data_IF_287882860929
#
_entry.id   IF_287882860929
#
_cell.length_a   1.000
_cell.length_b   1.000
_cell.length_c   1.000
_cell.angle_alpha   90.00
_cell.angle_beta   90.00
_cell.angle_gamma   90.00
#
_symmetry.space_group_name_H-M   'P 1'
#
loop_
_entity.id
_entity.type
_entity.pdbx_description
1 polymer ?
#
# COMPACT_ATOMS: atom_id res chain seq x y z
N UNK A 1 -11.32 35.51 -10.06
CA UNK A 1 -10.64 35.60 -9.14
C UNK A 1 -10.32 34.04 -8.81
N UNK A 2 -9.12 33.55 -8.39
CA UNK A 2 -8.69 32.34 -8.78
C UNK A 2 -8.84 31.94 -6.50
N UNK A 3 -9.99 31.41 -6.60
CA UNK A 3 -10.44 30.80 -5.34
C UNK A 3 -9.68 30.05 -4.56
N UNK A 4 -9.44 30.28 -3.30
CA UNK A 4 -8.26 28.99 -2.99
C UNK A 4 -8.99 28.27 -2.14
N UNK A 5 -8.42 26.40 -2.17
CA UNK A 5 -8.83 25.52 -0.97
C UNK A 5 -8.40 25.69 0.21
N UNK A 6 -9.93 25.38 0.82
CA UNK A 6 -9.98 26.25 2.62
C UNK A 6 -9.58 24.44 3.16
N UNK A 7 -7.62 24.71 3.25
CA UNK A 7 -6.63 23.42 3.87
C UNK A 7 -7.97 22.56 5.14
N UNK A 8 -8.09 23.55 6.07
CA UNK A 8 -8.57 22.98 7.42
C UNK A 8 -10.15 22.48 7.48
N UNK A 9 -10.96 22.62 7.04
CA UNK A 9 -12.55 22.03 6.15
C UNK A 9 -12.21 20.97 5.13
N UNK A 10 -11.14 21.09 4.13
CA UNK A 10 -10.40 19.86 3.55
C UNK A 10 -10.11 18.92 3.91
N UNK A 11 -9.14 19.05 5.14
CA UNK A 11 -9.13 17.68 6.23
C UNK A 11 -9.91 17.01 7.45
N UNK A 12 -10.59 18.27 7.55
CA UNK A 12 -11.89 17.84 8.48
C UNK A 12 -12.78 17.04 7.57
N UNK A 13 -13.07 17.54 6.58
CA UNK A 13 -14.15 16.52 5.85
C UNK A 13 -13.53 15.07 4.86
N UNK A 14 -12.43 15.27 5.06
CA UNK A 14 -12.12 13.47 4.95
C UNK A 14 -12.32 12.87 5.89
N UNK A 15 -12.09 13.51 7.11
CA UNK A 15 -11.90 11.85 8.20
C UNK A 15 -13.69 11.90 8.63
N UNK A 16 -13.67 13.06 8.39
CA UNK A 16 -15.49 12.60 8.77
C UNK A 16 -16.45 11.76 7.54
N UNK A 17 -15.85 12.13 6.59
CA UNK A 17 -16.09 11.09 5.59
C UNK A 17 -15.78 10.04 6.02
N UNK A 18 -14.51 8.88 6.06
CA UNK A 18 -14.33 8.07 6.45
C UNK A 18 -14.72 7.48 7.60
N UNK A 19 -15.28 8.55 8.51
CA UNK A 19 -15.86 7.57 9.95
C UNK A 19 -17.41 7.43 9.77
N UNK A 20 -18.02 8.00 8.67
CA UNK A 20 -19.45 8.20 8.59
C UNK A 20 -19.76 6.62 7.12
N UNK A 21 -18.91 6.74 6.43
CA UNK A 21 -18.38 5.55 5.58
C UNK A 21 -17.67 4.17 5.69
N UNK A 22 -17.06 4.25 6.63
CA UNK A 22 -16.47 2.87 6.93
C UNK A 22 -17.10 1.21 6.69
N UNK A 23 -18.24 2.21 7.61
CA UNK A 23 -19.03 0.36 7.87
C UNK A 23 -19.61 -0.08 6.56
N UNK A 24 -20.58 1.42 5.86
CA UNK A 24 -20.89 1.36 4.11
C UNK A 24 -20.56 0.35 3.13
N UNK A 25 -18.80 1.06 3.72
CA UNK A 25 -17.53 0.66 2.65
C UNK A 25 -17.29 -0.85 2.58
N UNK A 26 -17.04 -1.31 4.06
CA UNK A 26 -16.94 -2.64 4.05
C UNK A 26 -17.84 -3.46 3.70
N UNK A 27 -19.58 -2.90 4.00
CA UNK A 27 -20.67 -3.65 3.41
C UNK A 27 -20.42 -4.17 2.19
N UNK A 28 -20.67 -3.36 1.81
CA UNK A 28 -20.42 -3.10 0.00
C UNK A 28 -18.83 -3.73 -0.80
N UNK A 29 -17.76 -3.48 -0.09
CA UNK A 29 -16.84 -3.84 -0.58
C UNK A 29 -15.79 -5.28 -0.22
N UNK A 30 -16.78 -5.98 0.97
CA UNK A 30 -15.82 -7.50 1.21
C UNK A 30 -16.17 -8.29 0.34
N UNK A 31 -16.83 -9.12 -0.46
CA UNK A 31 -16.86 -9.79 -1.54
C UNK A 31 -15.45 -9.24 -2.83
N UNK A 32 -15.73 -7.92 -3.05
CA UNK A 32 -14.61 -7.44 -3.47
C UNK A 32 -12.87 -7.67 -2.89
N UNK A 33 -13.21 -7.49 -1.56
CA UNK A 33 -11.76 -7.82 -0.79
C UNK A 33 -11.83 -9.53 -0.70
N UNK A 34 -12.43 -10.51 -0.54
CA UNK A 34 -12.14 -11.89 -0.53
C UNK A 34 -11.52 -12.20 -1.99
N UNK A 35 -12.07 -11.87 -2.87
CA UNK A 35 -11.49 -11.84 -5.07
C UNK A 35 -10.35 -11.69 -4.52
N UNK A 36 -9.84 -10.11 -3.95
CA UNK A 36 -8.71 -9.22 -3.96
C UNK A 36 -7.83 -10.50 -3.01
N UNK A 37 -8.11 -11.35 -2.12
CA UNK A 37 -7.37 -11.42 -1.03
C UNK A 37 -6.79 -12.77 -1.64
N UNK A 38 -7.82 -13.73 -2.56
CA UNK A 38 -7.05 -14.86 -3.51
C UNK A 38 -6.42 -14.66 -4.05
N UNK A 39 -6.48 -13.96 -4.93
CA UNK A 39 -5.64 -13.08 -6.25
C UNK A 39 -4.20 -13.29 -5.60
N UNK A 40 -4.50 -12.64 -4.87
CA UNK A 40 -2.76 -11.85 -3.86
C UNK A 40 -2.55 -12.88 -3.58
N UNK A 41 -3.10 -14.25 -2.61
CA UNK A 41 -2.42 -15.30 -2.53
C UNK A 41 -2.17 -16.03 -3.70
N UNK A 42 -2.80 -16.34 -4.88
CA UNK A 42 -2.80 -16.96 -5.98
C UNK A 42 -1.50 -16.40 -6.54
N UNK A 43 -1.12 -14.98 -6.30
CA UNK A 43 -0.09 -14.54 -7.59
C UNK A 43 1.09 -14.90 -6.81
N UNK A 44 1.17 -14.44 -5.28
CA UNK A 44 2.71 -14.68 -4.52
C UNK A 44 2.77 -16.24 -4.27
N UNK A 45 1.70 -17.26 -4.64
CA UNK A 45 1.92 -18.60 -4.73
C UNK A 45 2.97 -18.95 -5.98
N UNK A 46 2.29 -18.32 -6.88
CA UNK A 46 3.00 -17.95 -8.65
C UNK A 46 4.02 -17.20 -8.08
N UNK A 47 4.48 -16.04 -7.39
CA UNK A 47 5.71 -15.90 -7.46
C UNK A 47 6.78 -16.89 -6.68
N UNK A 48 6.50 -17.53 -5.89
CA UNK A 48 7.18 -18.29 -5.29
C UNK A 48 7.37 -20.03 -6.09
N UNK A 49 6.44 -20.54 -6.85
CA UNK A 49 6.57 -21.55 -7.30
C UNK A 49 7.38 -21.55 -8.83
N UNK A 50 6.60 -20.32 -9.49
CA UNK A 50 7.53 -20.31 -10.74
C UNK A 50 9.44 -20.30 -10.77
N UNK A 51 10.04 -20.01 -9.61
CA UNK A 51 11.04 -19.11 -9.33
C UNK A 51 11.49 -20.46 -9.51
N UNK A 52 12.78 -20.94 -10.15
CA UNK A 52 13.15 -22.42 -10.77
C UNK A 52 14.21 -22.75 -8.81
N UNK A 53 13.55 -23.93 -8.57
CA UNK A 53 14.04 -24.37 -7.43
C UNK A 53 13.86 -23.48 -6.48
N UNK A 54 13.13 -22.86 -6.30
CA UNK A 54 12.91 -22.24 -5.17
C UNK A 54 11.96 -23.31 -3.76
N UNK A 55 10.74 -23.99 -4.62
CA UNK A 55 10.12 -24.85 -3.37
C UNK A 55 11.59 -26.01 -3.23
N UNK A 56 12.34 -26.31 -3.94
CA UNK A 56 13.09 -27.09 -3.18
C UNK A 56 14.70 -26.55 -2.43
N UNK A 57 14.62 -25.65 -2.51
CA UNK A 57 15.35 -24.48 -1.56
C UNK A 57 14.15 -24.54 -0.41
N UNK A 58 12.88 -24.38 -0.25
CA UNK A 58 12.34 -24.24 0.93
C UNK A 58 12.08 -25.10 1.80
N UNK A 59 12.10 -26.49 1.10
CA UNK A 59 11.91 -28.26 1.31
C UNK A 59 13.58 -27.94 2.19
N UNK A 60 14.42 -27.77 1.41
CA UNK A 60 15.98 -28.25 1.93
C UNK A 60 15.89 -27.56 3.75
N UNK A 61 15.41 -26.35 3.40
CA UNK A 61 15.89 -25.28 4.62
C UNK A 61 14.88 -26.10 5.41
N UNK A 62 13.34 -26.14 5.63
CA UNK A 62 13.07 -26.65 6.69
C UNK A 62 13.65 -27.92 6.85
N UNK A 63 14.26 -28.90 6.22
CA UNK A 63 14.83 -30.77 6.76
C UNK A 63 16.16 -30.62 7.30
N UNK A 64 16.99 -29.19 7.47
CA UNK A 64 17.91 -28.42 7.89
C UNK A 64 17.66 -28.05 9.18
N UNK A 65 16.53 -27.25 9.19
CA UNK A 65 15.75 -26.90 10.64
C UNK A 65 15.49 -27.70 11.58
N UNK A 66 14.67 -28.86 10.77
CA UNK A 66 13.84 -30.05 11.55
C UNK A 66 15.05 -31.13 12.13
N UNK A 67 16.15 -31.13 10.69
CA UNK A 67 17.24 -32.15 11.71
C UNK A 67 18.66 -31.24 13.01
N UNK A 68 18.38 -29.85 13.01
CA UNK A 68 18.93 -29.06 13.76
C UNK A 68 18.47 -29.45 14.73
N UNK A 69 16.67 -29.22 14.97
CA UNK A 69 15.86 -29.31 16.15
C UNK A 69 16.23 -30.31 16.83
N UNK A 70 15.94 -31.12 16.14
CA UNK A 70 16.39 -32.63 17.00
C UNK A 70 17.54 -32.87 17.13
N UNK A 71 18.81 -32.48 17.15
CA UNK A 71 19.97 -32.50 17.22
C UNK A 71 20.60 -31.45 18.70
N UNK A 72 19.38 -30.28 18.75
CA UNK A 72 19.48 -29.06 19.82
C UNK A 72 19.84 -29.00 21.82
N UNK A 73 20.71 -28.99 22.09
CA UNK A 73 20.77 -29.09 22.81
C UNK A 73 20.18 -27.89 23.89
N UNK A 74 20.05 -26.27 23.38
CA UNK A 74 19.72 -25.24 23.13
C UNK A 74 18.40 -25.06 22.00
N UNK A 75 17.68 -23.90 21.99
CA UNK A 75 17.00 -23.33 21.28
C UNK A 75 17.80 -22.35 20.12
N UNK A 76 18.68 -21.88 20.67
CA UNK A 76 20.19 -21.16 20.13
C UNK A 76 20.72 -21.73 18.95
N UNK A 77 20.97 -22.51 19.69
CA UNK A 77 21.71 -24.34 18.62
C UNK A 77 21.19 -24.35 17.39
N UNK A 78 19.45 -24.36 17.52
CA UNK A 78 18.77 -24.33 16.29
C UNK A 78 18.45 -23.28 15.18
N UNK A 79 19.43 -22.14 15.41
CA UNK A 79 19.29 -21.21 14.52
C UNK A 79 20.16 -21.62 13.16
N UNK A 80 19.54 -21.36 11.77
CA UNK A 80 20.60 -21.11 10.73
C UNK A 80 21.26 -20.04 10.80
N UNK A 81 22.19 -19.77 10.23
CA UNK A 81 22.73 -18.66 10.09
C UNK A 81 22.35 -17.99 8.37
N UNK A 82 22.52 -16.52 8.34
CA UNK A 82 22.33 -15.85 7.41
C UNK A 82 23.37 -16.50 5.89
N UNK A 83 24.49 -16.84 6.12
CA UNK A 83 25.20 -17.77 5.47
C UNK A 83 24.81 -19.02 4.68
N UNK A 84 24.25 -19.84 5.62
CA UNK A 84 23.90 -21.01 5.44
C UNK A 84 22.48 -20.82 4.37
N UNK A 85 21.85 -20.35 4.78
CA UNK A 85 20.50 -19.85 4.55
C UNK A 85 20.93 -19.86 2.98
N UNK A 86 21.64 -18.50 2.40
CA UNK A 86 22.39 -18.28 0.99
C UNK A 86 23.02 -19.08 0.13
N UNK A 87 23.89 -20.09 0.70
CA UNK A 87 24.16 -21.29 0.42
C UNK A 87 23.21 -22.33 0.16
N UNK A 88 21.53 -22.36 0.73
CA UNK A 88 21.30 -23.41 0.56
C UNK A 88 20.53 -22.63 -0.86
N UNK A 89 20.09 -21.23 -0.80
CA UNK A 89 19.53 -20.48 -2.12
C UNK A 89 20.06 -20.32 -2.90
N UNK A 90 21.86 -20.37 -3.21
CA UNK A 90 22.65 -20.30 -4.49
C UNK A 90 22.90 -21.37 -4.96
N UNK A 91 22.41 -22.84 -4.19
CA UNK A 91 22.88 -24.30 -5.00
C UNK A 91 21.24 -24.86 -5.32
N UNK A 92 20.43 -24.01 -4.85
CA UNK A 92 18.95 -24.53 -5.47
C UNK A 92 18.05 -23.46 -6.04
N UNK A 93 18.61 -22.40 -6.06
CA UNK A 93 17.96 -21.05 -6.95
C UNK A 93 17.98 -20.94 -8.16
N UNK A 94 17.49 -21.16 -9.11
CA UNK A 94 18.44 -20.93 -10.78
C UNK A 94 18.16 -19.57 -10.73
N UNK A 95 18.34 -19.03 -11.92
CA UNK A 95 18.63 -17.75 -12.85
C UNK A 95 16.86 -17.29 -12.22
N UNK A 96 17.02 -15.81 -11.63
CA UNK A 96 15.60 -15.40 -11.93
C UNK A 96 15.07 -14.43 -12.73
N UNK A 97 14.66 -15.08 -13.89
CA UNK A 97 14.18 -14.04 -14.95
C UNK A 97 12.53 -13.22 -14.77
N UNK A 98 12.45 -12.28 -15.69
CA UNK A 98 11.21 -11.66 -15.58
C UNK A 98 10.38 -12.59 -15.38
N UNK A 99 10.40 -13.52 -16.79
CA UNK A 99 9.33 -14.60 -16.95
C UNK A 99 8.88 -14.99 -16.03
N UNK A 100 9.72 -15.86 -15.19
CA UNK A 100 9.41 -16.45 -13.83
C UNK A 100 8.38 -15.68 -12.81
N UNK A 101 8.98 -14.29 -13.06
CA UNK A 101 8.23 -13.20 -11.70
C UNK A 101 7.04 -13.23 -12.44
N UNK A 102 6.61 -12.35 -13.80
CA UNK A 102 5.32 -11.71 -14.02
C UNK A 102 4.09 -12.35 -14.44
N UNK A 103 3.93 -13.91 -14.64
CA UNK A 103 3.00 -14.31 -14.12
C UNK A 103 2.08 -14.14 -12.47
N UNK A 104 3.06 -13.94 -11.45
CA UNK A 104 2.82 -13.68 -10.41
C UNK A 104 2.50 -12.18 -10.02
N UNK A 105 2.93 -11.33 -10.61
CA UNK A 105 2.76 -9.90 -10.47
C UNK A 105 1.20 -9.38 -11.61
N UNK A 106 1.16 -10.24 -12.43
CA UNK A 106 -0.26 -10.15 -13.40
C UNK A 106 -1.31 -10.58 -12.18
N UNK A 107 -1.17 -11.12 -11.80
CA UNK A 107 -2.09 -11.94 -10.74
C UNK A 107 -2.71 -11.12 -10.13
N UNK A 108 -1.61 -10.60 -9.13
CA UNK A 108 -1.48 -9.50 -8.11
C UNK A 108 -2.36 -8.33 -8.60
N UNK A 109 -1.68 -7.64 -9.64
CA UNK A 109 -2.31 -6.34 -10.47
C UNK A 109 -3.72 -6.75 -11.13
N UNK A 110 -4.52 -8.18 -11.46
CA UNK A 110 -5.57 -8.09 -11.11
C UNK A 110 -6.38 -8.36 -10.21
N UNK A 111 -5.80 -8.23 -8.84
CA UNK A 111 -6.44 -8.51 -7.49
C UNK A 111 -6.48 -6.78 -7.24
N UNK A 112 -5.30 -5.84 -7.62
CA UNK A 112 -5.98 -4.19 -7.93
C UNK A 112 -7.28 -3.82 -8.72
N UNK A 113 -7.24 -4.61 -9.80
CA UNK A 113 -8.21 -4.27 -10.66
C UNK A 113 -9.65 -4.64 -9.81
N UNK A 114 -9.63 -5.45 -9.09
CA UNK A 114 -10.79 -5.62 -8.38
C UNK A 114 -11.46 -4.90 -7.36
N UNK A 115 -10.89 -3.65 -7.15
CA UNK A 115 -11.11 -2.72 -5.92
C UNK A 115 -11.52 -1.09 -7.03
N UNK A 116 -11.41 -1.50 -8.13
CA UNK A 116 -11.34 -0.01 -9.22
C UNK A 116 -12.85 0.42 -9.15
N UNK A 117 -13.95 -0.44 -9.81
CA UNK A 117 -15.46 -0.22 -9.09
C UNK A 117 -15.91 0.84 -7.70
N UNK A 118 -15.62 0.36 -6.60
CA UNK A 118 -15.70 0.50 -5.16
C UNK A 118 -14.71 2.05 -5.27
N UNK A 119 -13.45 1.88 -5.75
CA UNK A 119 -13.10 3.14 -5.36
C UNK A 119 -13.41 4.38 -6.29
N UNK A 120 -13.92 4.09 -7.61
CA UNK A 120 -15.20 4.74 -8.38
C UNK A 120 -15.98 5.57 -7.78
N UNK A 121 -16.79 4.85 -6.98
CA UNK A 121 -17.98 4.76 -6.38
C UNK A 121 -17.43 5.53 -4.97
N UNK A 122 -16.52 5.57 -4.30
CA UNK A 122 -16.10 5.96 -3.18
C UNK A 122 -15.79 7.70 -3.23
N UNK A 123 -15.26 7.79 -4.50
CA UNK A 123 -14.49 8.88 -4.99
C UNK A 123 -16.27 9.87 -5.15
N UNK A 124 -16.64 9.43 -6.21
CA UNK A 124 -18.03 9.95 -6.43
C UNK A 124 -19.09 10.43 -5.27
N UNK A 125 -19.17 9.68 -3.85
CA UNK A 125 -19.97 9.69 -3.03
C UNK A 125 -19.06 10.97 -2.05
N UNK A 126 -17.65 10.90 -2.41
CA UNK A 126 -16.84 11.95 -1.67
C UNK A 126 -17.19 13.85 -2.34
N UNK A 127 -17.17 13.19 -3.41
CA UNK A 127 -17.60 14.60 -4.22
C UNK A 127 -18.67 14.73 -4.34
N UNK A 128 -19.62 14.48 -3.34
CA UNK A 128 -21.41 14.44 -3.52
C UNK A 128 -22.01 14.43 -4.40
N UNK A 129 -21.34 13.60 -5.76
CA UNK A 129 -21.55 13.21 -6.92
C UNK A 129 -23.03 12.28 -7.28
N UNK A 130 -22.99 11.08 -6.08
CA UNK A 130 -23.79 10.31 -6.05
C UNK A 130 -23.66 9.91 -4.58
N UNK A 131 -24.76 8.96 -4.13
CA UNK A 131 -25.25 8.23 -3.01
C UNK A 131 -24.49 6.85 -2.90
N UNK A 132 -23.98 6.33 -1.65
CA UNK A 132 -23.67 4.79 -1.17
C UNK A 132 -25.42 4.13 -1.62
N UNK A 133 -25.06 2.88 -2.14
CA UNK A 133 -25.85 1.83 -2.31
C UNK A 133 -26.77 1.30 -1.51
N UNK A 134 -27.91 1.29 -0.93
CA UNK A 134 -28.33 -0.14 0.65
C UNK A 134 -28.20 -1.24 0.42
N UNK A 135 -27.59 -1.77 -0.76
CA UNK A 135 -27.09 -2.88 -0.88
C UNK A 135 -26.19 -3.83 -0.16
N UNK A 136 -25.60 -4.68 -0.17
CA UNK A 136 -24.41 -6.09 0.85
C UNK A 136 -22.82 -5.86 -0.50
N UNK A 137 -23.13 -5.61 -1.85
CA UNK A 137 -22.59 -5.50 -2.95
C UNK A 137 -22.44 -4.94 -3.92
N UNK A 138 -21.51 -4.19 -4.32
CA UNK A 138 -21.52 -3.29 -5.32
C UNK A 138 -20.33 -3.50 -5.90
N UNK A 139 -20.98 -3.77 -7.65
CA UNK A 139 -19.63 -3.81 -8.60
C UNK A 139 -20.56 -3.66 -9.54
N UNK A 140 -20.16 -2.86 -10.50
CA UNK A 140 -20.35 -2.05 -11.83
C UNK A 140 -19.06 -1.31 -12.69
N UNK A 141 -19.60 -1.98 -13.70
CA UNK A 141 -18.41 -1.37 -14.81
C UNK A 141 -18.99 -0.84 -15.56
N UNK A 142 -19.18 0.33 -16.02
CA UNK A 142 -19.27 1.41 -17.23
C UNK A 142 -18.55 2.06 -18.02
N UNK A 143 -17.51 1.72 -17.89
CA UNK A 143 -16.07 2.22 -18.93
C UNK A 143 -15.50 3.68 -17.61
N UNK A 144 -15.70 4.27 -16.73
CA UNK A 144 -15.08 5.15 -16.11
C UNK A 144 -14.30 4.40 -15.16
N UNK A 145 -14.46 3.14 -15.15
CA UNK A 145 -13.32 2.37 -14.29
C UNK A 145 -12.27 1.68 -15.04
N UNK A 146 -12.57 1.72 -16.70
CA UNK A 146 -11.04 1.38 -17.71
C UNK A 146 -10.80 2.44 -17.29
N UNK A 147 -11.13 3.90 -17.38
CA UNK A 147 -10.60 4.73 -17.73
C UNK A 147 -9.40 5.05 -16.47
N UNK A 148 -9.92 4.87 -15.02
CA UNK A 148 -9.45 4.78 -13.88
C UNK A 148 -8.10 3.44 -13.97
N UNK A 149 -8.51 2.63 -14.37
CA UNK A 149 -6.71 1.73 -14.45
C UNK A 149 -6.28 2.18 -15.56
N UNK A 150 -6.88 2.89 -16.74
CA UNK A 150 -5.70 3.64 -17.68
C UNK A 150 -4.35 4.35 -17.08
N UNK A 151 -5.29 5.39 -15.96
CA UNK A 151 -4.57 6.01 -15.10
C UNK A 151 -3.79 5.36 -14.14
N UNK A 152 -4.11 4.58 -13.93
CA UNK A 152 -3.18 3.59 -12.83
C UNK A 152 -2.47 2.69 -13.31
N UNK A 153 -2.10 2.27 -14.72
CA UNK A 153 -0.98 2.04 -15.50
C UNK A 153 -0.53 2.98 -15.76
N UNK A 154 -0.62 4.14 -16.65
CA UNK A 154 -0.25 5.18 -16.98
C UNK A 154 1.15 5.89 -15.75
N UNK A 155 0.12 5.57 -14.65
CA UNK A 155 1.06 6.53 -13.47
C UNK A 155 2.02 5.46 -12.57
N UNK A 156 1.57 3.94 -13.26
CA UNK A 156 2.82 3.15 -12.68
C UNK A 156 3.76 3.17 -13.73
N UNK A 157 3.57 3.20 -14.82
CA UNK A 157 4.46 3.48 -15.85
C UNK A 157 5.65 4.48 -15.53
N UNK A 158 5.29 5.56 -15.25
CA UNK A 158 5.27 6.76 -15.28
C UNK A 158 6.49 6.49 -13.73
N UNK A 159 5.70 5.89 -12.94
CA UNK A 159 6.38 6.25 -11.42
C UNK A 159 7.79 4.95 -11.40
N UNK A 160 7.87 3.67 -12.27
CA UNK A 160 8.53 3.02 -12.90
C UNK A 160 9.96 3.57 -13.69
N UNK A 161 9.11 4.76 -14.60
CA UNK A 161 10.33 4.89 -15.68
C UNK A 161 11.25 6.11 -14.58
N UNK A 162 10.69 7.29 -13.92
CA UNK A 162 11.01 7.85 -12.97
C UNK A 162 12.33 7.13 -12.25
N UNK A 163 11.24 6.16 -11.33
CA UNK A 163 12.15 5.23 -10.86
C UNK A 163 13.13 4.66 -11.12
N UNK A 164 13.55 4.22 -12.27
CA UNK A 164 14.35 3.14 -12.90
C UNK A 164 15.62 4.24 -13.39
N UNK A 165 15.10 5.62 -13.76
CA UNK A 165 15.79 6.45 -14.43
C UNK A 165 16.69 7.34 -12.91
N UNK A 166 16.37 7.20 -12.03
CA UNK A 166 17.55 7.57 -10.79
C UNK A 166 18.18 6.77 -10.59
N UNK A 167 17.59 5.24 -10.66
CA UNK A 167 18.54 3.97 -10.03
C UNK A 167 19.86 3.61 -11.29
N UNK A 168 19.60 4.07 -11.93
CA UNK A 168 20.63 3.83 -13.11
C UNK A 168 20.98 4.93 -13.81
N UNK A 169 20.72 6.46 -13.20
CA UNK A 169 21.26 7.81 -12.81
C UNK A 169 22.39 7.99 -12.05
N UNK A 170 22.34 7.16 -10.78
CA UNK A 170 22.97 7.18 -9.42
C UNK A 170 23.76 6.25 -9.62
N UNK A 171 23.68 4.80 -10.26
CA UNK A 171 24.56 3.31 -10.75
C UNK A 171 25.27 4.19 -11.79
N UNK A 172 24.87 5.06 -12.50
CA UNK A 172 26.35 5.81 -13.92
C UNK A 172 27.49 6.92 -12.98
N UNK A 173 26.82 7.55 -11.80
CA UNK A 173 27.39 8.63 -11.35
C UNK A 173 28.55 7.70 -10.45
N UNK A 174 27.97 6.69 -9.24
CA UNK A 174 28.96 6.07 -8.79
C UNK A 174 29.83 4.94 -9.07
N UNK A 175 29.93 4.56 -10.47
CA UNK A 175 30.53 3.94 -11.51
C UNK A 175 31.76 5.19 -12.01
N UNK A 176 31.12 6.41 -12.56
CA UNK A 176 32.38 7.01 -12.47
C UNK A 176 33.21 7.70 -11.66
N UNK A 177 32.79 8.09 -10.59
CA UNK A 177 33.65 8.42 -9.23
C UNK A 177 34.75 6.86 -8.92
N UNK A 178 33.90 5.65 -8.92
CA UNK A 178 34.69 4.18 -8.60
C UNK A 178 36.41 4.28 -9.85
N UNK A 179 35.56 3.85 -10.97
CA UNK A 179 36.33 3.59 -12.21
C UNK A 179 37.28 4.61 -12.62
N UNK A 180 36.75 6.32 -12.53
CA UNK A 180 37.25 7.07 -13.63
C UNK A 180 38.23 8.12 -12.39
N UNK A 181 38.06 8.27 -11.32
CA UNK A 181 38.55 8.77 -10.30
C UNK A 181 38.12 9.89 -10.47
N UNK A 182 37.01 10.46 -10.79
CA UNK A 182 36.27 11.97 -11.20
C UNK A 182 35.48 12.04 -9.77
N UNK A 183 36.33 12.70 -8.77
CA UNK A 183 36.18 13.82 -7.43
C UNK A 183 34.74 14.75 -7.94
N UNK A 184 35.35 15.35 -8.94
CA UNK A 184 34.40 16.57 -8.77
C UNK A 184 32.72 16.30 -9.25
N UNK A 185 32.59 15.02 -9.53
CA UNK A 185 31.33 14.85 -9.48
C UNK A 185 30.50 13.70 -8.27
N UNK A 186 31.24 13.93 -7.01
CA UNK A 186 31.12 13.26 -6.15
C UNK A 186 30.03 14.03 -5.38
N UNK A 187 29.80 15.05 -5.05
CA UNK A 187 28.54 15.91 -4.45
C UNK A 187 26.93 15.52 -5.58
N UNK A 188 26.91 14.97 -6.79
CA UNK A 188 26.00 14.75 -7.43
C UNK A 188 25.32 13.53 -6.69
N UNK A 189 26.04 12.67 -6.03
CA UNK A 189 25.22 11.45 -5.50
C UNK A 189 24.79 12.24 -4.31
N UNK A 190 24.97 13.42 -3.59
CA UNK A 190 24.31 13.91 -2.27
C UNK A 190 23.03 14.45 -2.70
N UNK A 191 23.35 15.73 -3.56
CA UNK A 191 22.17 16.49 -4.41
C UNK A 191 20.98 15.48 -5.01
N UNK A 192 21.60 15.12 -5.76
CA UNK A 192 20.77 14.55 -7.13
C UNK A 192 19.37 13.24 -5.94
N UNK A 193 19.69 12.67 -5.07
CA UNK A 193 18.73 11.87 -4.78
C UNK A 193 17.56 13.33 -3.99
N UNK A 194 18.29 13.91 -3.45
CA UNK A 194 17.13 14.89 -3.08
C UNK A 194 16.00 16.00 -4.13
N UNK A 195 16.96 16.29 -5.13
CA UNK A 195 16.23 16.82 -6.11
C UNK A 195 15.22 16.44 -6.65
N UNK A 196 15.48 14.24 -6.84
CA UNK A 196 14.67 13.73 -7.39
C UNK A 196 13.45 13.63 -6.80
N UNK A 197 14.19 13.41 -5.49
CA UNK A 197 12.80 13.32 -4.27
C UNK A 197 11.46 14.46 -4.67
N UNK A 198 11.92 15.74 -4.38
CA UNK A 198 11.41 17.02 -4.77
C UNK A 198 10.68 16.98 -6.01
N UNK A 199 10.89 15.94 -7.14
CA UNK A 199 10.40 16.21 -8.62
C UNK A 199 9.24 15.06 -8.55
N UNK A 200 9.97 14.01 -7.82
CA UNK A 200 8.71 12.66 -7.74
C UNK A 200 7.75 13.59 -6.94
N UNK A 201 7.73 14.09 -5.60
CA UNK A 201 6.63 14.45 -5.05
C UNK A 201 5.92 15.49 -5.53
N UNK A 202 6.45 16.78 -6.19
CA UNK A 202 5.74 17.41 -7.39
C UNK A 202 4.90 16.68 -8.63
N UNK A 203 5.12 15.39 -9.02
CA UNK A 203 4.94 15.03 -10.38
C UNK A 203 3.89 14.11 -9.17
N UNK A 204 3.83 13.27 -8.58
CA UNK A 204 2.99 12.62 -8.15
C UNK A 204 1.98 13.90 -7.04
N UNK A 205 2.32 14.69 -6.50
CA UNK A 205 1.02 15.89 -5.85
C UNK A 205 -0.01 16.27 -7.32
N UNK A 206 0.45 16.76 -7.94
CA UNK A 206 0.06 16.90 -9.52
C UNK A 206 -0.79 15.01 -10.03
N UNK A 207 -0.21 14.49 -10.54
CA UNK A 207 -0.98 13.39 -10.91
C UNK A 207 -2.09 13.31 -9.95
N UNK A 208 -2.08 13.02 -8.08
CA UNK A 208 -3.01 12.55 -7.50
C UNK A 208 -4.24 13.26 -7.79
N UNK A 209 -4.10 14.25 -8.59
CA UNK A 209 -5.93 14.66 -9.00
C UNK A 209 -6.23 14.24 -10.27
N UNK A 210 -5.67 13.19 -10.98
CA UNK A 210 -5.64 12.87 -11.83
C UNK A 210 -6.58 11.85 -12.01
N UNK A 211 -6.57 10.76 -10.73
CA UNK A 211 -7.44 9.94 -10.39
C UNK A 211 -8.97 10.20 -9.89
N UNK A 212 -9.06 11.40 -9.53
CA UNK A 212 -10.66 12.10 -8.91
C UNK A 212 -11.16 12.04 -10.66
N UNK A 213 -10.43 13.24 -11.30
CA UNK A 213 -10.74 13.44 -12.77
C UNK A 213 -11.23 12.74 -13.24
N UNK A 214 -11.00 11.17 -13.61
CA UNK A 214 -11.12 10.01 -14.31
C UNK A 214 -12.15 9.60 -13.49
N UNK A 215 -11.77 9.39 -12.50
CA UNK A 215 -13.20 8.94 -11.54
C UNK A 215 -14.72 9.45 -11.23
N UNK A 216 -14.37 11.20 -11.60
CA UNK A 216 -15.58 11.73 -11.32
C UNK A 216 -16.29 12.07 -12.56
N UNK A 217 -15.70 12.84 -13.47
CA UNK A 217 -15.90 13.49 -14.47
C UNK A 217 -15.72 12.59 -15.75
N UNK A 218 -15.04 11.39 -15.43
CA UNK A 218 -14.80 10.65 -16.60
C UNK A 218 -14.00 11.10 -17.85
N UNK A 219 -12.88 11.86 -17.62
CA UNK A 219 -11.83 12.33 -18.36
C UNK A 219 -10.84 12.08 -18.03
N UNK A 220 -9.91 11.70 -19.07
CA UNK A 220 -8.78 11.75 -18.94
C UNK A 220 -7.83 12.94 -19.49
N UNK A 221 -7.28 13.74 -18.45
CA UNK A 221 -7.06 15.26 -19.21
C UNK A 221 -6.14 15.07 -18.00
N UNK A 222 -4.98 15.20 -18.30
CA UNK A 222 -3.51 15.81 -17.65
C UNK A 222 -3.58 17.22 -17.20
N UNK A 223 -3.59 17.48 -18.33
CA UNK A 223 -4.29 19.57 -18.73
C UNK A 223 -4.59 19.94 -17.80
N UNK A 224 -5.75 19.27 -17.73
CA UNK A 224 -6.89 19.57 -16.55
C UNK A 224 -6.51 19.70 -15.46
N UNK A 225 -6.21 18.17 -14.75
CA UNK A 225 -5.64 18.08 -13.36
C UNK A 225 -4.34 19.43 -13.27
N UNK A 226 -3.33 19.40 -14.16
CA UNK A 226 -2.33 20.16 -14.42
C UNK A 226 -2.73 21.54 -13.80
N UNK A 227 -3.91 21.94 -14.59
CA UNK A 227 -4.44 23.69 -14.00
C UNK A 227 -4.85 23.27 -13.45
N UNK A 228 -5.75 22.50 -12.44
CA UNK A 228 -6.41 22.54 -11.44
C UNK A 228 -5.66 22.70 -10.40
N UNK A 229 -4.50 22.21 -10.33
CA UNK A 229 -3.37 22.40 -9.07
C UNK A 229 -2.43 23.21 -9.25
N UNK A 230 -2.71 24.10 -10.35
CA UNK A 230 -1.63 25.19 -10.93
C UNK A 230 -1.81 26.53 -9.63
N UNK A 231 -3.07 26.71 -9.28
CA UNK A 231 -3.02 27.74 -7.76
C UNK A 231 -3.28 27.02 -6.90
N UNK A 232 -3.49 25.68 -6.47
CA UNK A 232 -3.66 25.42 -5.15
C UNK A 232 -2.42 24.38 -4.66
N UNK A 233 -1.45 24.13 -5.07
CA UNK A 233 -0.10 23.01 -5.41
C UNK A 233 -0.09 23.39 -3.85
N UNK A 234 0.66 24.43 -2.88
CA UNK A 234 1.07 24.44 -1.48
C UNK A 234 -0.39 23.95 -0.85
N UNK A 235 -1.43 24.76 -1.16
CA UNK A 235 -2.81 24.39 -0.53
C UNK A 235 -2.98 23.05 -0.10
N UNK A 236 -3.00 22.14 -1.41
CA UNK A 236 -3.12 20.79 -1.54
C UNK A 236 -1.72 19.83 -0.69
N UNK A 237 -0.80 20.49 -0.62
CA UNK A 237 0.20 20.32 0.24
C UNK A 237 0.01 20.47 1.76
N UNK A 238 -0.03 21.41 1.91
CA UNK A 238 -1.02 22.12 3.36
C UNK A 238 -2.17 20.93 3.71
N UNK A 239 -2.93 20.76 3.06
CA UNK A 239 -4.09 19.90 3.42
C UNK A 239 -3.70 18.51 3.68
N UNK A 240 -2.75 17.59 3.04
CA UNK A 240 -2.36 16.38 2.67
C UNK A 240 -1.61 16.48 4.06
N UNK A 241 -0.88 17.70 4.55
CA UNK A 241 0.15 17.10 5.56
C UNK A 241 -0.64 17.30 6.70
N UNK A 242 -2.21 18.04 7.05
CA UNK A 242 -3.04 17.81 8.27
C UNK A 242 -3.44 16.64 7.80
N UNK A 243 -3.82 16.03 7.16
CA UNK A 243 -4.27 14.96 6.92
C UNK A 243 -3.26 13.80 7.19
N UNK A 244 -1.92 13.69 7.06
CA UNK A 244 -1.31 12.84 6.83
C UNK A 244 -0.94 12.59 8.65
N UNK A 245 -0.52 13.62 9.26
CA UNK A 245 -0.96 14.28 10.52
C UNK A 245 -1.80 13.47 11.90
N UNK A 246 -3.22 14.02 11.19
CA UNK A 246 -4.04 13.03 12.26
C UNK A 246 -4.29 11.54 11.94
N UNK A 247 -3.65 11.14 10.70
CA UNK A 247 -3.79 9.58 10.29
C UNK A 247 -2.96 9.34 11.02
N UNK A 248 -1.26 9.85 11.35
CA UNK A 248 -0.14 9.31 12.10
C UNK A 248 -0.75 9.42 13.77
N UNK A 249 -1.72 10.33 14.11
CA UNK A 249 -1.89 10.46 15.33
C UNK A 249 -3.34 9.11 15.89
N UNK A 250 -3.85 9.21 15.16
CA UNK A 250 -4.63 7.90 15.02
C UNK A 250 -4.06 6.67 14.99
N UNK A 251 -3.24 6.41 14.34
CA UNK A 251 -2.02 4.96 14.08
C UNK A 251 -1.62 4.74 15.19
N UNK A 252 -0.96 5.91 16.00
CA UNK A 252 -0.72 5.95 17.38
C UNK A 252 -1.17 5.90 18.04
N UNK A 253 -2.34 6.15 18.38
CA UNK A 253 -3.42 6.03 19.36
C UNK A 253 -4.14 4.62 19.18
N UNK A 254 -4.14 4.05 18.04
CA UNK A 254 -4.54 2.75 17.68
C UNK A 254 -3.68 1.74 18.04
N UNK A 255 -2.01 1.90 17.80
CA UNK A 255 -1.43 0.75 18.19
C UNK A 255 -0.91 0.45 19.67
N UNK A 256 -1.37 2.25 20.51
CA UNK A 256 -1.37 2.12 22.08
C UNK A 256 -2.23 1.49 22.66
N UNK A 257 -3.61 1.14 22.02
CA UNK A 257 -4.86 0.16 22.39
C UNK A 257 -4.43 -0.93 21.81
N UNK A 258 -3.67 -1.48 21.06
CA UNK A 258 -3.48 -2.76 20.71
C UNK A 258 -2.27 -3.21 21.40
N UNK A 259 -1.46 -2.25 21.70
CA UNK A 259 -0.36 -2.73 23.09
C UNK A 259 -1.35 -2.85 24.25
N UNK A 260 -2.31 -1.94 24.38
CA UNK A 260 -2.87 -2.49 25.95
C UNK A 260 -3.33 -3.74 26.00
N UNK A 261 -4.33 -4.43 24.83
CA UNK A 261 -4.48 -5.35 24.75
C UNK A 261 -4.09 -6.59 24.54
N UNK A 262 -2.92 -6.56 24.55
CA UNK A 262 -1.72 -7.14 24.47
C UNK A 262 -1.22 -7.78 25.46
N UNK A 263 -1.03 -6.21 26.27
CA UNK A 263 -0.84 -6.86 27.25
C UNK A 263 -1.57 -7.45 28.41
N UNK A 264 -2.96 -6.97 28.65
CA UNK A 264 -4.08 -7.62 29.21
C UNK A 264 -3.90 -9.00 28.77
N UNK A 265 -3.74 -9.27 27.55
CA UNK A 265 -4.09 -10.63 26.64
C UNK A 265 -2.88 -11.11 27.53
N UNK A 266 -1.31 -11.34 27.48
CA UNK A 266 -0.64 -12.08 28.07
C UNK A 266 -0.14 -11.88 29.52
N UNK A 267 -1.04 -10.87 30.28
CA UNK A 267 -1.08 -11.01 31.87
C UNK A 267 -2.45 -11.93 31.95
N UNK A 268 -3.45 -12.07 31.36
CA UNK A 268 -4.43 -13.05 31.70
C UNK A 268 -3.91 -14.62 31.08
N UNK A 269 -3.18 -14.83 30.21
CA UNK A 269 -2.48 -16.37 29.78
C UNK A 269 -1.52 -16.65 30.61
N UNK A 270 -0.63 -15.59 31.27
CA UNK A 270 0.14 -16.27 32.12
C UNK A 270 -0.68 -16.43 33.90
N UNK A 271 -2.26 -16.34 33.58
CA UNK A 271 -2.91 -16.57 34.86
C UNK A 271 -3.54 -17.63 34.72
N UNK A 272 -3.94 -18.25 33.60
CA UNK A 272 -4.63 -19.14 33.21
C UNK A 272 -3.61 -20.03 32.92
N UNK A 273 -2.10 -20.29 32.13
CA UNK A 273 -1.16 -21.14 31.85
C UNK A 273 -1.36 -21.19 30.51
N UNK A 274 -0.43 -21.19 29.63
CA UNK A 274 -0.38 -21.25 28.27
C UNK A 274 -0.51 -22.36 27.85
N UNK A 275 -0.64 -23.24 28.22
CA UNK A 275 -1.26 -25.23 27.98
C UNK A 275 -2.51 -25.13 28.15
N UNK A 276 -3.71 -24.32 28.79
CA UNK A 276 -5.03 -24.61 29.26
C UNK A 276 -5.98 -24.33 27.80
N UNK A 277 -6.46 -25.19 28.27
CA UNK A 277 -8.12 -24.94 26.81
C UNK A 277 -8.03 -23.87 26.58
N UNK A 278 -9.10 -22.80 28.10
CA UNK A 278 -8.86 -22.01 28.02
C UNK A 278 -7.86 -20.43 27.52
N UNK A 279 -6.45 -20.46 28.15
CA UNK A 279 -5.75 -19.79 27.90
C UNK A 279 -5.71 -19.83 25.83
N UNK A 280 -5.70 -21.25 25.21
CA UNK A 280 -5.70 -21.40 23.94
C UNK A 280 -6.88 -20.44 23.18
N UNK A 281 -8.06 -20.56 23.75
CA UNK A 281 -9.23 -19.65 23.10
C UNK A 281 -9.19 -18.38 23.21
N UNK A 282 -8.83 -17.63 24.25
CA UNK A 282 -8.41 -16.34 25.10
C UNK A 282 -7.27 -15.81 23.90
N UNK A 283 -6.77 -16.83 23.73
CA UNK A 283 -5.63 -16.32 22.63
C UNK A 283 -6.27 -16.57 21.20
N UNK A 284 -7.11 -17.14 20.82
CA UNK A 284 -7.65 -17.39 19.91
C UNK A 284 -8.41 -16.04 19.62
N UNK A 285 -9.32 -16.10 20.66
CA UNK A 285 -10.35 -14.99 20.47
C UNK A 285 -9.26 -13.30 20.16
N UNK A 286 -8.35 -12.95 20.92
CA UNK A 286 -7.56 -11.86 21.19
C UNK A 286 -6.88 -11.67 19.88
N UNK A 287 -6.60 -13.06 19.22
CA UNK A 287 -5.94 -13.28 17.25
C UNK A 287 -6.97 -12.14 16.34
N UNK A 288 -7.98 -12.88 16.81
CA UNK A 288 -9.69 -12.42 15.69
C UNK A 288 -10.32 -11.14 15.90
N UNK A 289 -9.83 -10.67 17.18
CA UNK A 289 -10.39 -9.06 17.48
C UNK A 289 -8.79 -8.24 17.12
N UNK A 290 -7.83 -8.64 17.22
CA UNK A 290 -6.64 -8.11 17.11
C UNK A 290 -6.78 -7.82 15.34
N UNK A 291 -6.44 -8.94 14.94
CA UNK A 291 -7.01 -8.77 13.23
C UNK A 291 -7.86 -8.08 12.44
N UNK A 292 -9.05 -8.64 13.30
CA UNK A 292 -10.45 -7.32 12.94
C UNK A 292 -10.58 -5.79 13.14
N UNK A 293 -9.58 -5.75 14.02
CA UNK A 293 -9.85 -4.18 14.68
C UNK A 293 -8.74 -3.23 13.35
N UNK A 294 -7.69 -4.34 13.30
CA UNK A 294 -6.14 -3.78 12.38
C UNK A 294 -7.08 -3.41 10.86
N UNK A 295 -8.02 -4.18 10.37
CA UNK A 295 -8.21 -4.78 9.03
C UNK A 295 -9.12 -3.47 9.42
N UNK A 296 -10.18 -3.19 9.86
CA UNK A 296 -11.41 -1.96 10.17
C UNK A 296 -10.61 -0.68 10.27
N UNK A 297 -9.34 -0.51 10.90
CA UNK A 297 -8.80 0.57 11.07
C UNK A 297 -7.96 0.72 9.50
N UNK A 298 -7.23 0.01 9.35
CA UNK A 298 -6.90 -0.08 7.81
C UNK A 298 -7.94 0.37 6.53
N UNK A 299 -9.04 -0.11 6.53
CA UNK A 299 -10.20 0.78 5.77
C UNK A 299 -10.24 1.74 6.14
N UNK A 300 -10.81 2.07 7.48
CA UNK A 300 -11.09 3.79 7.82
C UNK A 300 -9.42 4.60 7.61
N UNK A 301 -8.56 4.34 7.17
CA UNK A 301 -7.73 4.94 7.09
C UNK A 301 -7.21 5.22 5.22
N UNK A 302 -7.61 4.03 4.74
CA UNK A 302 -7.83 4.25 3.19
C UNK A 302 -9.04 5.06 3.04
N UNK A 303 -10.32 5.25 3.59
CA UNK A 303 -11.21 5.91 3.37
C UNK A 303 -11.17 7.36 3.30
N UNK A 304 -10.20 7.83 4.65
CA UNK A 304 -9.76 9.24 4.45
C UNK A 304 -8.88 9.50 3.84
N UNK A 305 -7.79 8.75 2.37
CA UNK A 305 -7.41 9.25 1.35
C UNK A 305 -8.79 9.55 0.17
N UNK A 306 -9.51 8.51 0.30
CA UNK A 306 -10.67 8.61 -0.75
C UNK A 306 -11.84 10.38 -0.34
N UNK A 307 -11.87 10.52 0.69
CA UNK A 307 -12.93 11.79 1.13
C UNK A 307 -11.86 12.66 0.86
N UNK A 308 -10.50 12.70 1.17
CA UNK A 308 -9.42 13.84 1.00
C UNK A 308 -9.75 13.97 -0.96
N UNK A 309 -9.11 12.77 -1.67
CA UNK A 309 -9.04 13.20 -2.69
C UNK A 309 -10.32 14.01 -3.93
N UNK A 310 -11.19 13.23 -3.14
CA UNK A 310 -12.99 13.35 -3.73
C UNK A 310 -13.27 14.87 -3.22
N UNK A 311 -13.33 14.83 -2.08
CA UNK A 311 -13.13 16.62 -1.38
C UNK A 311 -12.61 17.78 -2.19
N UNK A 312 -11.44 17.30 -2.08
CA UNK A 312 -10.40 18.19 -2.49
C UNK A 312 -10.47 18.56 -4.34
N UNK A 313 -10.63 17.50 -5.12
CA UNK A 313 -11.32 17.60 -6.20
C UNK A 313 -12.59 18.71 -6.23
N UNK A 314 -13.57 18.07 -5.95
CA UNK A 314 -14.97 18.79 -5.92
C UNK A 314 -14.83 20.06 -5.57
N UNK A 315 -13.82 20.45 -4.40
CA UNK A 315 -13.42 22.09 -3.92
C UNK A 315 -13.17 23.19 -5.01
N UNK A 316 -12.14 22.16 -5.76
CA UNK A 316 -11.54 22.67 -7.10
C UNK A 316 -12.40 23.26 -8.65
N UNK A 317 -12.78 22.09 -8.83
CA UNK A 317 -13.80 21.64 -9.61
C UNK A 317 -15.31 22.85 -9.90
N UNK A 318 -15.54 22.75 -8.28
CA UNK A 318 -17.15 23.69 -8.42
C UNK A 318 -16.77 25.24 -8.11
N UNK A 319 -15.32 25.76 -7.99
CA UNK A 319 -15.02 27.45 -8.04
C UNK A 319 -14.25 27.97 -8.79
#
# INVERSE_FOLDING_TARGET
MSRKLPIAETAVQSIQFSLRHVWPAIRLGWPSFIVFLALMIAGFALLLFNIPGFPDAVLALIDEMEARSALAVSPLDAFISEAEVEAIFEEYVGEVSLLNILPGLLVMMLGGIVFVPMSVLLFRVAAGDTELPKGYFYWRWTGIETRLVLVYICYAIAMITITAGLYWGTVWIASSILFRGDVTIGWVLYVLPWLFLLVMLWVTLRSLMIIPAAAIEDRFSVGAALGATGGNFFRLIGSLIIVKILVIACILAFWLILFILSLTAGGLGLQFGDGSMAGKILGAVMLVVTLGASLFFMIALNLVSFGWLGGAWAAIRNR
#
